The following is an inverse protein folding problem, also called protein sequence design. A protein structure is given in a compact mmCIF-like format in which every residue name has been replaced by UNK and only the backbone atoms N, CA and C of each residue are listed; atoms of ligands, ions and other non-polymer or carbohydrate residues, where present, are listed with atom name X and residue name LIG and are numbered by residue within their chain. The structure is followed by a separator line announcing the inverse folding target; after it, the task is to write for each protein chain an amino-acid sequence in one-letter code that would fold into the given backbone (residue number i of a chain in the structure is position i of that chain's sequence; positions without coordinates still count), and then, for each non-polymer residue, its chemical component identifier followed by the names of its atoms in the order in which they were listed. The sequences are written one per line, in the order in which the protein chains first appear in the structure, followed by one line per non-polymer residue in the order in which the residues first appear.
data_IF_842777772838
#
_entry.id   IF_842777772838
#
_cell.length_a   1.000
_cell.length_b   1.000
_cell.length_c   1.000
_cell.angle_alpha   90.00
_cell.angle_beta   90.00
_cell.angle_gamma   90.00
#
_symmetry.space_group_name_H-M   'P 1'
#
loop_
_entity.id
_entity.type
_entity.pdbx_description
1 polymer ?
#
# COMPACT_ATOMS: atom_id res chain seq x y z
N UNK A 1 49.93 -9.72 -33.53
CA UNK A 1 49.13 -11.01 -33.40
C UNK A 1 47.82 -10.32 -32.93
N UNK A 2 46.89 -10.47 -33.60
CA UNK A 2 45.02 -9.92 -33.78
C UNK A 2 44.83 -11.28 -32.29
N UNK A 3 44.87 -10.51 -31.15
CA UNK A 3 44.36 -10.88 -29.88
C UNK A 3 42.61 -10.59 -30.38
N UNK A 4 42.54 -9.11 -30.47
CA UNK A 4 41.09 -8.49 -30.30
C UNK A 4 40.17 -8.68 -31.33
N UNK A 5 40.75 -9.86 -32.74
CA UNK A 5 39.69 -10.83 -33.55
C UNK A 5 38.39 -11.64 -32.04
N UNK A 6 39.14 -12.61 -31.65
CA UNK A 6 38.92 -13.19 -30.36
C UNK A 6 37.47 -12.77 -29.38
N UNK A 7 38.32 -11.76 -28.93
CA UNK A 7 37.44 -11.18 -27.79
C UNK A 7 36.10 -10.60 -28.18
N UNK A 8 36.00 -10.23 -29.33
CA UNK A 8 34.25 -9.52 -29.85
C UNK A 8 33.89 -10.72 -30.07
N UNK A 9 33.58 -11.83 -30.40
CA UNK A 9 32.86 -13.23 -30.64
C UNK A 9 32.36 -13.73 -28.78
N UNK A 10 33.52 -13.48 -27.95
CA UNK A 10 33.57 -13.71 -26.67
C UNK A 10 32.09 -12.90 -25.86
N UNK A 11 32.68 -11.45 -26.05
CA UNK A 11 31.98 -10.37 -25.86
C UNK A 11 30.56 -10.33 -26.10
N UNK A 12 30.41 -10.88 -27.68
CA UNK A 12 29.22 -10.91 -28.10
C UNK A 12 28.19 -12.27 -28.01
N UNK A 13 28.98 -13.46 -27.51
CA UNK A 13 28.52 -14.35 -26.85
C UNK A 13 27.93 -14.34 -25.19
N UNK A 14 28.73 -13.54 -24.75
CA UNK A 14 28.47 -13.18 -23.67
C UNK A 14 27.33 -12.18 -23.17
N UNK A 15 27.14 -10.73 -24.15
CA UNK A 15 25.87 -10.29 -24.12
C UNK A 15 25.06 -11.04 -24.41
N UNK A 16 25.16 -11.87 -25.51
CA UNK A 16 23.49 -12.61 -25.76
C UNK A 16 23.42 -13.89 -25.02
N UNK A 17 24.29 -14.76 -24.53
CA UNK A 17 23.82 -15.33 -23.06
C UNK A 17 23.02 -14.72 -21.86
N UNK A 18 23.84 -13.31 -21.83
CA UNK A 18 22.52 -12.38 -20.56
C UNK A 18 20.99 -12.34 -21.09
N UNK A 19 21.52 -11.77 -22.49
CA UNK A 19 20.02 -11.24 -22.97
C UNK A 19 19.16 -12.29 -22.95
N UNK A 20 19.49 -13.16 -23.45
CA UNK A 20 18.47 -14.48 -23.46
C UNK A 20 18.46 -15.03 -22.52
N UNK A 21 19.11 -14.96 -21.16
CA UNK A 21 18.77 -15.41 -19.67
C UNK A 21 18.25 -14.50 -18.86
N UNK A 22 18.10 -13.30 -18.94
CA UNK A 22 17.36 -12.17 -18.68
C UNK A 22 15.95 -12.21 -19.40
N UNK A 23 15.60 -12.45 -20.38
CA UNK A 23 14.13 -12.73 -21.03
C UNK A 23 13.63 -14.18 -20.75
N UNK A 24 14.47 -15.51 -20.51
CA UNK A 24 14.19 -16.69 -20.74
C UNK A 24 13.71 -17.13 -18.91
N UNK A 25 14.40 -16.44 -18.35
CA UNK A 25 13.92 -16.82 -17.19
C UNK A 25 12.77 -16.24 -16.12
N UNK A 26 12.01 -15.08 -16.39
CA UNK A 26 11.08 -14.37 -16.13
C UNK A 26 11.27 -14.02 -14.82
N UNK A 27 12.95 -13.27 -14.50
CA UNK A 27 13.17 -12.97 -13.03
C UNK A 27 13.15 -11.76 -13.33
N UNK A 28 12.67 -10.93 -15.12
CA UNK A 28 12.39 -9.65 -15.32
C UNK A 28 11.55 -9.02 -14.35
N UNK A 29 11.54 -8.43 -12.92
CA UNK A 29 10.96 -8.30 -12.08
C UNK A 29 9.86 -7.07 -12.16
N UNK A 30 10.58 -6.08 -13.47
CA UNK A 30 9.36 -5.26 -14.33
C UNK A 30 8.46 -5.55 -15.01
N UNK A 31 8.28 -7.41 -15.85
CA UNK A 31 7.75 -7.48 -16.20
C UNK A 31 6.39 -8.22 -15.39
N UNK A 32 7.06 -8.72 -14.35
CA UNK A 32 5.84 -9.56 -13.51
C UNK A 32 5.39 -8.23 -12.43
N UNK A 33 6.03 -7.50 -12.00
CA UNK A 33 5.24 -5.75 -12.09
C UNK A 33 4.16 -5.49 -12.40
N UNK A 34 4.27 -5.49 -14.26
CA UNK A 34 3.48 -4.74 -14.88
C UNK A 34 2.41 -6.01 -15.24
N UNK A 35 2.88 -7.07 -14.77
CA UNK A 35 1.15 -7.46 -15.04
C UNK A 35 0.70 -8.76 -13.82
N UNK A 36 1.41 -8.65 -13.08
CA UNK A 36 0.70 -8.99 -11.44
C UNK A 36 0.46 -7.90 -10.10
N UNK A 37 1.72 -7.04 -10.56
CA UNK A 37 2.37 -6.11 -9.52
C UNK A 37 1.40 -4.80 -9.55
N UNK A 38 2.02 -3.57 -8.40
CA UNK A 38 0.86 -2.21 -8.48
C UNK A 38 0.88 -1.77 -9.61
N UNK A 39 1.84 -1.49 -10.12
CA UNK A 39 1.84 -0.93 -12.15
C UNK A 39 0.39 -1.36 -12.85
N UNK A 40 -0.08 -2.22 -12.63
CA UNK A 40 -1.14 -2.93 -13.82
C UNK A 40 -2.44 -2.52 -13.31
N UNK A 41 -2.97 -1.48 -11.75
CA UNK A 41 -3.91 -2.02 -10.84
C UNK A 41 -4.35 -0.56 -11.55
N UNK A 42 -5.87 -0.68 -11.29
CA UNK A 42 -6.49 0.50 -11.38
C UNK A 42 -7.11 0.83 -10.00
N UNK A 43 -6.02 2.09 -9.77
CA UNK A 43 -5.79 2.64 -7.90
C UNK A 43 -6.79 3.63 -8.10
N UNK A 44 -7.12 4.38 -9.61
CA UNK A 44 -7.26 5.76 -9.61
C UNK A 44 -8.84 5.64 -8.82
N UNK A 45 -9.65 4.97 -8.77
CA UNK A 45 -11.14 4.70 -8.23
C UNK A 45 -10.82 5.11 -6.64
N UNK A 46 -10.06 4.16 -5.84
CA UNK A 46 -9.95 4.27 -4.29
C UNK A 46 -9.22 4.98 -3.83
N UNK A 47 -7.90 6.04 -4.78
CA UNK A 47 -7.33 7.15 -4.90
C UNK A 47 -8.30 8.26 -4.86
N UNK A 48 -9.27 8.20 -5.88
CA UNK A 48 -9.82 9.77 -5.96
C UNK A 48 -11.23 9.73 -4.99
N UNK A 49 -11.50 8.43 -4.34
CA UNK A 49 -12.40 8.76 -3.32
C UNK A 49 -11.88 9.39 -2.16
N UNK A 50 -10.92 8.80 -1.81
CA UNK A 50 -9.81 9.34 -1.05
C UNK A 50 -9.55 10.86 -1.25
N UNK A 51 -9.17 11.44 -2.41
CA UNK A 51 -9.00 12.56 -2.41
C UNK A 51 -10.04 13.34 -2.24
N UNK A 52 -11.11 12.72 -3.05
CA UNK A 52 -12.44 13.45 -2.64
C UNK A 52 -12.92 13.57 -1.28
N UNK A 53 -13.02 12.97 -0.57
CA UNK A 53 -13.99 12.61 0.78
C UNK A 53 -13.33 12.54 2.55
N UNK A 54 -11.99 12.96 1.75
CA UNK A 54 -11.34 12.49 3.15
C UNK A 54 -10.30 14.28 3.11
N UNK A 55 -9.99 14.85 2.30
CA UNK A 55 -9.10 16.01 2.06
C UNK A 55 -9.62 17.27 2.88
N UNK A 56 -10.24 17.46 3.30
CA UNK A 56 -11.31 18.75 4.61
C UNK A 56 -11.30 18.10 6.02
N UNK A 57 -11.67 17.05 5.99
CA UNK A 57 -11.63 16.20 7.10
C UNK A 57 -10.41 15.73 7.72
N UNK A 58 -10.94 16.21 9.13
CA UNK A 58 -10.49 15.41 10.35
C UNK A 58 -9.88 13.68 10.22
N UNK A 59 -8.87 13.14 10.90
CA UNK A 59 -8.46 12.14 10.84
C UNK A 59 -7.16 11.53 10.15
N UNK A 60 -6.83 9.84 10.50
CA UNK A 60 -6.36 9.32 9.75
C UNK A 60 -6.40 8.02 9.00
N UNK A 61 -6.00 7.75 8.06
CA UNK A 61 -6.33 6.24 7.32
C UNK A 61 -5.19 5.56 7.77
N UNK A 62 -6.02 4.47 7.93
CA UNK A 62 -4.84 2.77 8.52
C UNK A 62 -4.66 2.56 6.82
N UNK A 63 -3.66 1.66 6.38
CA UNK A 63 -4.02 1.37 5.33
C UNK A 63 -2.55 0.59 5.46
N UNK A 64 -2.32 -0.41 4.30
CA UNK A 64 -1.10 -1.32 4.02
C UNK A 64 -0.56 -0.68 3.20
N UNK A 65 0.95 -0.48 3.54
CA UNK A 65 1.84 0.14 2.50
C UNK A 65 2.40 -0.84 1.41
N UNK A 66 2.54 -1.79 2.10
CA UNK A 66 2.91 -2.91 1.56
C UNK A 66 1.89 -3.32 -0.08
N UNK A 67 0.82 -3.42 0.34
CA UNK A 67 -0.10 -4.07 -0.20
C UNK A 67 -0.94 -2.47 -1.06
N UNK A 68 -0.81 -1.37 -0.80
CA UNK A 68 -1.76 0.00 -1.51
C UNK A 68 -0.31 1.00 -1.61
N UNK A 69 0.95 1.15 -1.73
CA UNK A 69 1.42 2.04 -1.99
C UNK A 69 0.84 2.99 -3.04
N UNK A 70 0.56 2.07 -4.39
CA UNK A 70 -0.07 3.43 -5.72
C UNK A 70 -1.12 4.09 -4.87
N UNK A 71 -1.98 3.23 -4.46
CA UNK A 71 -3.21 4.79 -3.63
C UNK A 71 -3.06 5.73 -2.59
N UNK A 72 -1.63 5.45 -1.93
CA UNK A 72 -1.33 6.29 -1.11
C UNK A 72 -0.36 7.52 -2.29
N UNK A 73 -0.29 6.85 -2.97
CA UNK A 73 0.73 8.10 -4.00
C UNK A 73 -0.07 8.58 -4.65
N UNK A 74 -0.75 8.25 -5.02
CA UNK A 74 -1.82 8.51 -6.10
C UNK A 74 -3.04 9.42 -5.71
N UNK A 75 -3.09 9.38 -4.34
CA UNK A 75 -4.40 9.76 -3.59
C UNK A 75 -4.18 11.43 -3.30
N UNK A 76 -2.66 11.87 -3.45
CA UNK A 76 -2.08 13.22 -3.18
C UNK A 76 -2.68 13.71 -2.02
N UNK A 77 -2.60 12.79 -0.60
CA UNK A 77 -2.69 13.07 0.15
C UNK A 77 -1.32 13.35 1.19
N UNK A 78 -1.14 14.13 2.32
CA UNK A 78 0.27 13.92 2.84
C UNK A 78 0.47 13.11 3.10
N UNK A 79 1.75 12.26 3.20
CA UNK A 79 2.22 11.29 4.09
C UNK A 79 1.83 11.18 5.78
N UNK A 80 1.68 12.31 6.22
CA UNK A 80 1.56 11.81 7.99
C UNK A 80 -0.10 12.02 7.68
N UNK A 81 -0.71 11.99 6.73
CA UNK A 81 -2.17 10.94 7.36
C UNK A 81 -2.58 9.82 7.00
N UNK A 82 -1.34 8.72 6.69
CA UNK A 82 -1.93 7.86 6.52
C UNK A 82 -0.72 6.72 8.05
N UNK A 83 -1.86 5.69 8.64
CA UNK A 83 -0.81 5.36 9.69
C UNK A 83 -0.78 3.65 8.95
N UNK A 84 0.68 3.45 8.57
CA UNK A 84 1.02 1.99 7.90
C UNK A 84 1.96 1.71 8.77
N UNK A 85 2.45 0.37 8.29
CA UNK A 85 3.75 -0.76 9.38
C UNK A 85 5.42 0.25 9.35
N UNK A 86 5.13 1.10 8.64
CA UNK A 86 6.30 2.16 8.85
C UNK A 86 6.25 3.11 9.93
N UNK A 87 5.11 3.46 9.97
CA UNK A 87 4.88 4.63 10.87
C UNK A 87 4.97 3.90 12.68
N UNK A 88 5.41 2.80 12.79
CA UNK A 88 6.23 2.29 14.26
C UNK A 88 4.62 2.28 15.18
N UNK A 89 5.01 2.95 16.20
CA UNK A 89 3.77 3.10 17.58
C UNK A 89 2.02 2.97 16.66
N UNK A 90 1.93 4.14 15.68
CA UNK A 90 0.82 4.11 15.15
C UNK A 90 0.43 3.37 14.95
N UNK A 91 0.99 2.04 13.80
CA UNK A 91 0.59 1.18 13.53
C UNK A 91 0.59 0.31 14.35
N UNK A 92 0.70 -0.26 15.51
CA UNK A 92 0.92 -1.09 16.61
C UNK A 92 -0.17 -0.04 17.34
N UNK A 93 -0.83 0.86 17.94
CA UNK A 93 -1.90 1.09 18.29
C UNK A 93 -3.57 1.18 17.52
N UNK A 94 -3.04 1.54 16.33
CA UNK A 94 -4.15 1.73 15.13
C UNK A 94 -4.52 0.39 14.67
N UNK A 95 -3.91 -0.91 14.76
CA UNK A 95 -4.39 -2.21 14.69
C UNK A 95 -4.52 -3.01 15.29
N UNK A 96 -4.68 -2.47 16.70
CA UNK A 96 -5.14 -2.71 18.25
C UNK A 96 -6.65 -2.41 18.39
N UNK A 97 -6.57 -0.75 18.06
CA UNK A 97 -7.27 0.33 18.54
C UNK A 97 -8.05 0.92 17.36
N UNK A 98 -8.51 0.15 15.93
CA UNK A 98 -8.46 1.10 14.94
C UNK A 98 -9.69 2.56 15.27
N UNK A 99 -10.82 2.50 16.28
CA UNK A 99 -11.57 3.26 16.04
C UNK A 99 -11.14 4.49 16.74
N UNK A 100 -10.04 4.71 17.96
CA UNK A 100 -9.14 5.77 18.33
C UNK A 100 -7.93 6.05 17.33
N UNK A 101 -7.86 5.62 16.53
CA UNK A 101 -6.55 6.06 15.78
C UNK A 101 -7.03 6.27 14.11
N UNK A 102 -8.27 5.63 13.67
CA UNK A 102 -8.40 5.63 12.21
C UNK A 102 -9.16 5.86 11.95
N UNK A 103 -10.16 7.64 11.52
CA UNK A 103 -11.33 7.22 10.42
C UNK A 103 -11.77 6.91 9.28
N UNK A 104 -10.34 6.35 8.60
CA UNK A 104 -10.69 5.30 7.38
C UNK A 104 -9.70 4.52 7.66
N UNK A 105 -10.66 3.20 7.52
CA UNK A 105 -9.78 2.25 6.88
C UNK A 105 -9.56 1.46 5.81
N UNK A 106 -7.96 1.35 5.03
CA UNK A 106 -8.56 0.81 3.24
C UNK A 106 -7.53 -0.38 3.81
N UNK A 107 -8.12 -1.88 2.78
CA UNK A 107 -7.77 -3.01 3.10
C UNK A 107 -8.51 -3.66 1.80
N UNK A 108 -8.04 -4.84 1.71
CA UNK A 108 -8.63 -6.01 0.72
C UNK A 108 -9.23 -7.00 1.91
N UNK A 109 -10.72 -6.89 2.14
CA UNK A 109 -11.51 -7.48 2.74
C UNK A 109 -11.18 -9.58 2.36
N UNK A 110 -11.04 -9.81 3.61
CA UNK A 110 -11.04 -11.42 3.23
C UNK A 110 -9.72 -11.66 2.74
N UNK A 111 -8.31 -11.06 2.30
CA UNK A 111 -7.36 -10.99 1.87
C UNK A 111 -6.29 -11.35 2.89
N UNK A 112 -5.99 -12.69 3.49
CA UNK A 112 -4.97 -12.73 4.82
C UNK A 112 -3.47 -11.74 4.29
N UNK A 113 -3.34 -12.09 2.77
CA UNK A 113 -1.94 -10.54 2.64
C UNK A 113 -1.74 -9.45 2.37
N UNK A 114 -3.10 -9.14 2.67
CA UNK A 114 -3.33 -7.52 3.48
C UNK A 114 -3.16 -7.11 5.20
N UNK A 115 -1.73 -6.82 5.44
CA UNK A 115 -1.23 -6.81 6.38
C UNK A 115 -2.58 -5.81 7.67
N UNK A 116 -3.39 -4.76 6.92
CA UNK A 116 -4.39 -4.24 7.72
C UNK A 116 -5.23 -5.26 7.54
N UNK A 117 -5.76 -5.74 6.84
CA UNK A 117 -6.99 -6.35 7.30
C UNK A 117 -6.88 -7.76 7.92
N UNK A 118 -5.93 -8.60 7.80
CA UNK A 118 -5.05 -9.20 9.02
C UNK A 118 -5.02 -8.95 10.52
N UNK A 119 -4.18 -7.88 10.40
CA UNK A 119 -4.99 -7.31 12.18
C UNK A 119 -6.06 -7.06 12.42
N UNK A 120 -7.23 -5.89 11.66
CA UNK A 120 -7.90 -5.59 11.79
C UNK A 120 -9.08 -6.63 12.04
N UNK A 121 -8.79 -7.63 11.39
CA UNK A 121 -9.80 -8.68 11.41
C UNK A 121 -9.53 -9.82 12.50
N UNK A 122 -8.60 -9.12 13.47
CA UNK A 122 -8.43 -10.19 15.06
C UNK A 122 -8.93 -9.18 15.91
N UNK A 123 -9.66 -8.29 15.88
CA UNK A 123 -10.48 -7.20 16.53
C UNK A 123 -12.18 -7.28 16.22
N UNK A 124 -12.68 -6.92 16.98
CA UNK A 124 -14.65 -6.70 17.08
C UNK A 124 -14.09 -5.01 16.28
N UNK A 125 -13.36 -4.56 15.65
CA UNK A 125 -13.35 -3.12 15.53
C UNK A 125 -14.45 -3.01 13.90
N UNK A 126 -14.24 -3.81 13.32
CA UNK A 126 -15.18 -3.71 12.08
C UNK A 126 -16.70 -3.23 12.38
N UNK A 127 -16.83 -3.76 13.44
CA UNK A 127 -18.27 -3.63 13.74
C UNK A 127 -18.77 -2.02 14.17
N UNK A 128 -17.30 -1.02 14.01
CA UNK A 128 -17.70 0.84 14.32
C UNK A 128 -17.73 1.45 13.27
N UNK A 129 -18.02 0.45 12.30
CA UNK A 129 -17.15 1.04 10.82
C UNK A 129 -18.27 0.97 9.36
N UNK A 130 -18.33 2.12 8.98
CA UNK A 130 -19.77 1.58 7.61
C UNK A 130 -18.84 1.38 6.27
N UNK A 131 -19.13 0.13 5.89
CA UNK A 131 -18.45 0.03 4.16
C UNK A 131 -19.33 0.94 3.46
N UNK A 132 -18.34 2.21 3.06
CA UNK A 132 -18.57 3.36 2.06
C UNK A 132 -18.29 3.34 1.14
N UNK A 133 -17.39 2.24 1.20
CA UNK A 133 -16.82 1.81 -1.11
C UNK A 133 -16.48 0.38 -1.09
N UNK A 134 -16.59 0.15 -2.05
CA UNK A 134 -15.89 -1.29 -2.40
C UNK A 134 -15.81 -1.28 -3.90
N UNK A 135 -14.36 -1.64 -4.08
CA UNK A 135 -13.53 -1.52 -5.08
C UNK A 135 -12.77 -2.97 -5.38
N UNK A 136 -11.95 -2.77 -6.92
CA UNK A 136 -11.90 -4.29 -7.20
C UNK A 136 -10.11 -4.04 -6.37
N UNK A 137 -9.91 -2.86 -6.04
CA UNK A 137 -8.35 -3.29 -5.77
C UNK A 137 -8.30 -2.97 -3.75
N UNK A 138 -9.62 -2.32 -3.41
CA UNK A 138 -9.32 -2.15 -1.69
C UNK A 138 -11.17 -1.64 -1.33
N UNK A 139 -11.48 -2.17 -0.24
CA UNK A 139 -12.17 -1.73 0.45
C UNK A 139 -12.27 -0.35 1.13
N UNK A 140 -13.35 0.54 1.69
CA UNK A 140 -12.62 1.62 1.94
C UNK A 140 -13.97 1.78 3.48
N UNK A 141 -13.88 1.52 4.67
CA UNK A 141 -14.46 1.34 5.69
C UNK A 141 -14.34 3.38 6.33
N UNK A 142 -15.31 3.23 7.14
CA UNK A 142 -15.44 4.89 7.62
C UNK A 142 -16.01 4.64 9.08
N UNK A 143 -15.22 5.19 9.80
CA UNK A 143 -15.56 5.61 11.34
C UNK A 143 -17.31 5.74 11.78
N UNK A 144 -17.84 4.82 12.02
CA UNK A 144 -19.37 5.88 12.61
C UNK A 144 -19.54 7.06 13.43
N UNK A 145 -20.30 7.91 13.07
CA UNK A 145 -20.03 8.81 13.67
C UNK A 145 -20.37 9.27 15.02
N UNK A 146 -20.70 8.16 15.94
CA UNK A 146 -21.01 7.76 17.49
C UNK A 146 -19.44 7.85 17.68
N UNK A 147 -18.54 7.39 17.25
CA UNK A 147 -17.31 6.81 17.68
C UNK A 147 -16.18 8.02 17.45
N UNK A 148 -16.68 9.18 16.34
CA UNK A 148 -15.41 10.58 15.73
C UNK A 148 -15.32 11.16 17.10
N UNK A 149 -16.28 11.69 18.41
CA UNK A 149 -15.77 12.35 19.34
C UNK A 149 -14.32 11.26 20.40
N UNK A 150 -14.04 10.26 20.00
CA UNK A 150 -13.27 9.49 20.64
C UNK A 150 -11.87 9.19 19.74
N UNK A 151 -12.02 9.86 18.29
CA UNK A 151 -10.82 9.77 17.31
C UNK A 151 -9.57 10.69 17.88
N UNK A 152 -8.60 10.28 17.95
CA UNK A 152 -7.08 10.89 17.78
C UNK A 152 -6.91 11.41 16.26
N UNK A 153 -7.36 12.71 16.41
CA UNK A 153 -6.69 13.35 14.91
C UNK A 153 -5.64 14.35 14.89
N UNK A 154 -4.47 14.19 15.63
CA UNK A 154 -3.40 14.89 15.64
C UNK A 154 -2.22 13.87 16.49
N UNK A 155 -1.18 14.17 15.80
CA UNK A 155 -0.13 13.53 15.75
C UNK A 155 0.20 13.41 17.20
N UNK A 156 0.27 12.65 18.41
CA UNK A 156 0.95 12.33 19.52
C UNK A 156 2.11 11.62 20.10
N UNK A 157 2.40 11.09 19.00
CA UNK A 157 3.77 10.10 19.14
C UNK A 157 4.79 11.03 17.96
N UNK A 158 5.59 11.76 18.55
CA UNK A 158 6.39 13.02 18.04
C UNK A 158 8.23 12.33 17.76
N UNK A 159 8.80 12.37 16.88
CA UNK A 159 10.02 11.53 16.59
C UNK A 159 10.55 10.30 17.10
N UNK A 160 9.79 9.50 16.67
CA UNK A 160 10.21 7.85 16.78
C UNK A 160 11.69 7.95 15.90
N UNK A 161 12.69 7.18 16.68
CA UNK A 161 14.11 7.11 16.59
C UNK A 161 14.20 5.69 15.56
#
# INVERSE_FOLDING_TARGET
MHRTGYLKYSVLGLWLFVTVFAFANQDAVTLDDARVGSSQKNVSEVSGWLREHTKDEEGFILISAASHDAIIFSSGLPMKRFIHEGTGKYWESATTTPDRWARWIIMRTYDMNDLTFNTVSKTDALSKYDLVGQYPFADIYELKPEYISQLNTKPIYGKQK
#
